data_IF_212639751282
#
_entry.id   IF_212639751282
#
_cell.length_a   1.000
_cell.length_b   1.000
_cell.length_c   1.000
_cell.angle_alpha   90.00
_cell.angle_beta   90.00
_cell.angle_gamma   90.00
#
_symmetry.space_group_name_H-M   'P 1'
#
loop_
_entity.id
_entity.type
_entity.pdbx_description
1 polymer ?
#
# COMPACT_ATOMS: atom_id res chain seq x y z
N UNK A 1 2.81 -12.06 -35.96
CA UNK A 1 1.35 -12.01 -36.70
C UNK A 1 0.36 -11.20 -35.69
N UNK A 2 0.00 -10.01 -36.90
CA UNK A 2 -1.27 -9.50 -35.99
C UNK A 2 -2.60 -10.20 -36.24
N UNK A 3 -3.57 -10.14 -35.14
CA UNK A 3 -4.99 -11.15 -34.99
C UNK A 3 -5.85 -9.60 -34.85
N UNK A 4 -6.74 -9.48 -35.73
CA UNK A 4 -7.67 -8.71 -35.55
C UNK A 4 -9.24 -9.31 -35.23
N UNK A 5 -9.72 -9.22 -34.11
CA UNK A 5 -10.91 -9.67 -34.00
C UNK A 5 -12.37 -8.91 -34.19
N UNK A 6 -13.03 -9.61 -35.27
CA UNK A 6 -14.19 -9.01 -35.25
C UNK A 6 -14.25 -7.54 -36.69
N UNK A 7 -13.09 -8.26 -37.23
CA UNK A 7 -12.87 -7.23 -38.53
C UNK A 7 -12.04 -6.07 -38.44
N UNK A 8 -12.81 -5.36 -39.92
CA UNK A 8 -12.47 -3.69 -39.48
C UNK A 8 -13.22 -2.56 -38.68
N UNK A 9 -14.13 -3.72 -37.99
CA UNK A 9 -14.85 -2.79 -36.70
C UNK A 9 -13.85 -2.99 -35.23
N UNK A 10 -13.08 -4.35 -35.39
CA UNK A 10 -13.01 -4.65 -33.95
C UNK A 10 -11.63 -4.50 -33.32
N UNK A 11 -10.65 -4.81 -32.41
CA UNK A 11 -9.68 -4.26 -31.37
C UNK A 11 -8.49 -5.49 -32.19
N UNK A 12 -7.63 -4.49 -32.44
CA UNK A 12 -6.15 -4.70 -33.25
C UNK A 12 -5.30 -5.61 -31.70
N UNK A 13 -4.87 -6.58 -32.38
CA UNK A 13 -3.68 -7.10 -31.19
C UNK A 13 -2.35 -7.94 -31.87
N UNK A 14 -1.38 -7.15 -31.37
CA UNK A 14 0.09 -7.77 -32.04
C UNK A 14 0.62 -7.07 -32.98
N UNK A 15 1.98 -6.99 -33.17
CA UNK A 15 2.55 -6.24 -34.39
C UNK A 15 1.47 -6.55 -35.85
N UNK A 16 1.33 -5.40 -36.94
CA UNK A 16 0.99 -5.81 -38.32
C UNK A 16 1.72 -4.72 -38.80
N UNK A 17 2.85 -4.49 -39.33
CA UNK A 17 3.40 -3.69 -40.34
C UNK A 17 4.30 -2.71 -38.94
N UNK A 18 4.35 -1.40 -39.50
CA UNK A 18 4.67 -0.46 -38.66
C UNK A 18 4.08 -0.19 -37.11
N UNK A 19 2.62 -0.62 -37.01
CA UNK A 19 1.95 -0.76 -36.25
C UNK A 19 1.72 -1.81 -35.22
N UNK A 20 1.44 -1.82 -33.75
CA UNK A 20 1.12 -2.53 -32.82
C UNK A 20 -0.22 -2.55 -31.89
N UNK A 21 -0.65 -3.00 -32.47
CA UNK A 21 -2.35 -3.32 -31.46
C UNK A 21 -2.05 -3.78 -29.96
N UNK A 22 -2.53 -3.55 -29.06
CA UNK A 22 -3.08 -3.81 -28.00
C UNK A 22 -4.07 -3.56 -27.07
N UNK A 23 -4.88 -4.19 -26.03
CA UNK A 23 -6.14 -4.10 -25.27
C UNK A 23 -5.14 -3.54 -24.08
N UNK A 24 -5.35 -2.43 -23.64
CA UNK A 24 -5.43 -2.05 -21.89
C UNK A 24 -6.75 -1.25 -21.53
N UNK A 25 -6.63 -1.61 -20.56
CA UNK A 25 -7.63 -0.73 -19.48
C UNK A 25 -8.86 -0.81 -20.68
N UNK A 26 -9.74 -1.60 -21.26
CA UNK A 26 -10.84 -1.69 -21.44
C UNK A 26 -10.47 -0.69 -22.84
N UNK A 27 -9.22 -0.59 -23.42
CA UNK A 27 -9.49 0.29 -24.91
C UNK A 27 -8.77 -0.72 -25.48
N UNK A 28 -9.07 -0.44 -27.16
CA UNK A 28 -8.30 -1.02 -28.08
C UNK A 28 -7.17 0.29 -28.58
N UNK A 29 -6.01 -0.09 -28.09
CA UNK A 29 -4.83 0.74 -28.57
C UNK A 29 -4.39 0.41 -29.88
N UNK A 30 -4.01 1.55 -30.92
CA UNK A 30 -2.76 2.03 -31.99
C UNK A 30 -1.82 2.01 -31.35
N UNK A 31 -0.38 1.85 -31.66
CA UNK A 31 0.59 2.21 -31.33
C UNK A 31 1.94 2.28 -32.30
N UNK A 32 2.64 2.94 -32.88
CA UNK A 32 3.92 2.77 -33.86
C UNK A 32 4.87 2.02 -32.92
N UNK A 33 6.05 1.52 -33.47
CA UNK A 33 6.70 0.33 -33.39
C UNK A 33 7.38 1.66 -32.02
N UNK A 34 8.03 1.23 -30.91
CA UNK A 34 8.74 2.22 -30.60
C UNK A 34 10.12 2.40 -31.29
N UNK A 35 10.36 3.36 -31.41
CA UNK A 35 12.45 3.86 -31.20
C UNK A 35 12.86 3.82 -30.02
N UNK A 36 14.41 2.84 -30.69
CA UNK A 36 14.94 2.50 -29.57
C UNK A 36 16.08 4.02 -29.38
N UNK A 37 16.09 4.60 -27.99
CA UNK A 37 17.18 5.83 -27.98
C UNK A 37 18.29 5.65 -27.14
N UNK A 38 19.36 5.71 -28.42
CA UNK A 38 20.68 5.18 -27.86
C UNK A 38 21.09 6.60 -26.31
N UNK A 39 19.90 7.80 -26.05
CA UNK A 39 20.44 8.90 -25.49
C UNK A 39 20.98 8.60 -23.81
N UNK A 40 21.76 8.67 -22.96
CA UNK A 40 21.88 8.32 -22.05
C UNK A 40 20.59 9.28 -20.77
N UNK A 41 20.72 8.99 -20.00
CA UNK A 41 19.23 9.08 -19.19
C UNK A 41 19.63 10.77 -18.44
N UNK A 42 18.96 11.52 -18.41
CA UNK A 42 19.27 13.01 -17.40
C UNK A 42 19.36 12.59 -16.15
N UNK A 43 20.06 13.45 -15.49
CA UNK A 43 19.99 13.15 -13.58
C UNK A 43 18.82 13.63 -13.09
N UNK A 44 17.66 14.42 -13.86
CA UNK A 44 16.26 13.85 -13.70
C UNK A 44 15.30 12.50 -13.68
N UNK A 45 15.76 11.47 -14.94
CA UNK A 45 15.48 10.63 -14.92
C UNK A 45 16.02 9.60 -13.65
N UNK A 46 17.08 10.00 -13.53
CA UNK A 46 17.90 8.90 -12.55
C UNK A 46 17.35 9.11 -11.42
N UNK A 47 17.11 10.25 -10.99
CA UNK A 47 16.75 10.49 -9.40
C UNK A 47 15.03 10.10 -9.60
N UNK A 48 14.62 10.01 -10.40
CA UNK A 48 13.00 9.42 -10.56
C UNK A 48 13.07 7.78 -10.73
N UNK A 49 13.86 7.42 -11.08
CA UNK A 49 14.51 5.99 -11.34
C UNK A 49 15.03 5.40 -9.89
N UNK A 50 15.53 6.27 -9.10
CA UNK A 50 16.03 5.98 -7.74
C UNK A 50 15.16 5.62 -6.88
N UNK A 51 14.35 7.18 -6.72
CA UNK A 51 12.55 7.38 -5.90
C UNK A 51 11.84 6.21 -6.38
N UNK A 52 11.64 5.93 -7.83
CA UNK A 52 10.49 4.65 -8.05
C UNK A 52 11.13 3.72 -7.14
N UNK A 53 12.41 3.17 -7.29
CA UNK A 53 12.93 1.74 -6.99
C UNK A 53 12.78 1.81 -5.64
N UNK A 54 12.73 2.72 -5.07
CA UNK A 54 13.07 2.76 -3.38
C UNK A 54 11.61 2.70 -2.77
N UNK A 55 10.60 3.49 -3.22
CA UNK A 55 9.22 3.11 -3.25
C UNK A 55 8.56 1.54 -3.45
N UNK A 56 9.06 1.26 -4.41
CA UNK A 56 8.44 -0.08 -5.12
C UNK A 56 9.44 -1.42 -4.06
N UNK A 57 10.64 -0.76 -3.88
CA UNK A 57 11.15 -1.98 -3.08
C UNK A 57 10.17 -2.27 -1.66
N UNK A 58 10.12 -0.87 -1.16
CA UNK A 58 9.69 -1.45 0.08
C UNK A 58 8.07 -1.76 0.03
N UNK A 59 7.40 -1.35 -0.80
CA UNK A 59 5.80 -1.87 -1.11
C UNK A 59 5.93 -3.09 -1.58
N UNK A 60 6.86 -4.27 -2.25
CA UNK A 60 7.11 -5.11 -2.54
C UNK A 60 6.68 -6.01 -1.22
N UNK A 61 7.04 -6.20 -0.46
CA UNK A 61 6.96 -6.82 0.72
C UNK A 61 5.61 -6.91 1.40
N UNK A 62 4.90 -6.17 0.97
CA UNK A 62 3.33 -5.84 1.86
C UNK A 62 2.32 -5.12 0.70
N UNK A 63 2.72 -6.14 -0.70
CA UNK A 63 1.79 -5.90 -2.00
C UNK A 63 0.38 -6.44 -1.71
N UNK A 64 -0.01 -7.38 -0.68
CA UNK A 64 -0.93 -7.87 -0.46
C UNK A 64 -1.80 -7.09 0.50
N UNK A 65 -1.61 -6.60 0.91
CA UNK A 65 -2.05 -5.23 1.90
C UNK A 65 -2.59 -4.34 1.16
N UNK A 66 -1.55 -3.84 -0.25
CA UNK A 66 -1.77 -2.87 -0.66
C UNK A 66 -3.24 -2.59 -1.66
N UNK A 67 -2.86 -4.06 -2.36
CA UNK A 67 -4.01 -4.33 -2.99
C UNK A 67 -5.42 -4.88 -2.58
N UNK A 68 -5.47 -4.83 -0.81
CA UNK A 68 -6.98 -4.70 -0.49
C UNK A 68 -6.97 -3.17 -0.34
N UNK A 69 -6.17 -2.56 0.45
CA UNK A 69 -6.63 -1.28 0.99
C UNK A 69 -6.27 0.18 -0.08
N UNK A 70 -5.99 -0.35 -1.27
CA UNK A 70 -5.92 1.06 -2.32
C UNK A 70 -6.75 0.30 -3.78
N UNK A 71 -7.81 -1.00 -3.68
CA UNK A 71 -8.64 -1.72 -4.24
C UNK A 71 -9.21 -0.39 -5.08
N UNK A 72 -10.15 0.07 -3.92
CA UNK A 72 -11.24 1.34 -4.14
C UNK A 72 -10.99 2.61 -5.00
N UNK A 73 -9.53 2.94 -4.79
CA UNK A 73 -9.29 4.48 -4.98
C UNK A 73 -9.56 4.59 -6.70
N UNK A 74 -9.24 3.33 -7.66
CA UNK A 74 -9.46 3.78 -8.99
C UNK A 74 -10.00 2.76 -9.96
N UNK A 75 -10.63 2.40 -10.79
CA UNK A 75 -11.37 1.84 -11.78
C UNK A 75 -10.49 1.14 -12.67
N UNK A 76 -9.32 2.42 -12.93
CA UNK A 76 -8.45 2.44 -14.07
C UNK A 76 -6.89 2.10 -13.75
N UNK A 77 -6.35 2.57 -13.00
CA UNK A 77 -5.25 1.98 -11.98
C UNK A 77 -5.08 0.85 -10.77
N UNK A 78 -3.78 0.55 -11.25
CA UNK A 78 -3.80 -0.88 -10.45
C UNK A 78 -2.99 -0.83 -8.91
N UNK A 79 -3.89 -0.67 -7.68
CA UNK A 79 -3.69 -0.58 -6.54
C UNK A 79 -2.13 -0.08 -5.96
N UNK A 80 -1.20 -1.06 -6.22
CA UNK A 80 -0.20 -0.74 -6.22
C UNK A 80 0.45 1.13 -7.00
N UNK A 81 -0.24 1.00 -8.45
CA UNK A 81 0.21 2.57 -8.81
C UNK A 81 -0.27 3.70 -8.17
N UNK A 82 -1.63 2.96 -7.60
CA UNK A 82 -1.98 4.80 -6.68
C UNK A 82 -1.08 4.77 -5.88
N UNK A 83 -0.78 3.64 -4.60
CA UNK A 83 -0.31 3.55 -3.62
C UNK A 83 1.52 4.11 -4.02
N UNK A 84 2.33 3.80 -4.95
CA UNK A 84 3.29 4.33 -5.09
C UNK A 84 3.19 5.89 -5.95
N UNK A 85 2.33 6.42 -6.48
CA UNK A 85 1.77 7.61 -6.94
C UNK A 85 1.55 8.47 -5.80
N UNK A 86 0.91 8.03 -4.95
CA UNK A 86 0.79 9.15 -3.42
C UNK A 86 2.11 9.23 -2.36
N UNK A 87 3.12 7.89 -2.40
CA UNK A 87 3.92 7.95 -1.69
C UNK A 87 5.47 8.69 -2.05
N UNK A 88 5.34 8.64 -3.93
CA UNK A 88 6.27 9.65 -4.62
C UNK A 88 5.99 10.62 -4.43
N UNK A 89 4.91 11.24 -3.96
CA UNK A 89 4.78 12.47 -4.06
C UNK A 89 4.50 13.31 -2.49
N UNK A 90 4.42 12.61 -1.41
CA UNK A 90 4.37 12.87 0.10
C UNK A 90 5.14 12.06 0.98
N UNK A 91 5.83 11.12 0.59
CA UNK A 91 6.20 9.77 1.71
C UNK A 91 7.98 10.11 0.93
N UNK A 92 8.13 10.53 0.21
CA UNK A 92 9.51 10.71 0.07
C UNK A 92 10.79 11.70 0.33
N UNK A 93 11.86 11.82 0.99
CA UNK A 93 12.67 12.82 1.79
C UNK A 93 14.08 12.29 1.64
N UNK A 94 14.88 13.74 1.47
CA UNK A 94 16.10 13.36 1.06
C UNK A 94 16.45 14.33 -0.42
N UNK A 95 17.09 14.42 -0.28
CA UNK A 95 18.33 15.45 -2.06
C UNK A 95 19.37 13.87 -2.79
N UNK A 96 19.07 14.39 -4.22
CA UNK A 96 20.12 13.28 -4.58
C UNK A 96 21.52 13.47 -4.64
N UNK A 97 22.05 12.11 -4.46
CA UNK A 97 21.42 11.05 -4.98
C UNK A 97 20.91 10.19 -3.64
N UNK A 98 20.60 10.53 -2.36
CA UNK A 98 20.21 9.86 -1.54
C UNK A 98 18.84 10.24 -1.15
N UNK A 99 17.82 9.28 -1.17
CA UNK A 99 16.68 9.30 -1.04
C UNK A 99 16.28 8.61 0.24
N UNK A 100 15.24 8.64 1.03
CA UNK A 100 14.67 7.83 2.02
C UNK A 100 12.91 8.28 2.22
N UNK A 101 12.72 7.15 2.95
CA UNK A 101 11.30 7.08 3.08
C UNK A 101 11.15 7.68 4.23
N UNK A 102 10.15 8.54 4.14
CA UNK A 102 9.58 9.08 5.57
C UNK A 102 8.32 8.24 6.13
N UNK A 103 8.45 7.16 6.92
CA UNK A 103 7.63 6.27 7.94
C UNK A 103 6.68 6.65 8.25
N UNK A 104 6.55 7.89 8.36
CA UNK A 104 5.60 8.83 9.47
C UNK A 104 3.90 9.23 8.10
N UNK A 105 4.63 8.92 7.34
CA UNK A 105 3.40 9.19 6.00
C UNK A 105 3.60 8.57 5.02
N UNK A 106 3.86 6.56 5.30
CA UNK A 106 3.44 5.58 4.50
C UNK A 106 2.07 5.06 5.01
N UNK A 107 1.34 4.63 3.77
CA UNK A 107 0.05 4.62 4.54
C UNK A 107 0.05 3.17 3.18
N UNK A 108 -0.30 1.78 3.92
CA UNK A 108 -0.81 0.69 3.25
C UNK A 108 -1.96 0.69 2.75
N UNK A 109 -3.07 1.37 3.36
CA UNK A 109 -4.38 1.64 3.26
C UNK A 109 -5.15 2.88 3.15
N UNK A 110 -5.84 3.24 2.53
CA UNK A 110 -6.35 4.14 2.19
C UNK A 110 -8.14 3.83 1.56
N UNK A 111 -8.92 4.70 2.39
CA UNK A 111 -10.41 4.37 1.74
C UNK A 111 -11.09 5.21 3.02
N UNK A 112 -12.52 5.04 3.23
CA UNK A 112 -13.47 5.79 3.59
C UNK A 112 -14.23 5.12 5.28
N UNK A 113 -13.75 4.03 5.28
CA UNK A 113 -14.20 3.93 6.96
C UNK A 113 -13.22 4.21 8.13
N UNK A 114 -14.42 5.10 8.68
CA UNK A 114 -14.01 5.91 9.99
C UNK A 114 -13.05 4.65 10.24
N UNK A 115 -12.01 5.24 11.69
CA UNK A 115 -10.41 5.14 12.48
C UNK A 115 -11.64 5.27 13.68
N UNK A 116 -11.01 4.30 14.99
CA UNK A 116 -11.50 4.68 16.39
C UNK A 116 -10.78 5.84 16.57
N UNK A 117 -11.51 6.28 17.54
CA UNK A 117 -11.41 7.87 17.71
C UNK A 117 -9.92 7.92 18.40
N UNK A 118 -9.54 7.31 19.28
CA UNK A 118 -8.34 6.86 20.16
C UNK A 118 -7.76 5.70 19.78
N UNK A 119 -6.82 5.66 19.81
CA UNK A 119 -5.61 4.27 19.76
C UNK A 119 -4.21 4.21 20.05
N UNK A 120 -3.78 3.21 21.44
CA UNK A 120 -2.75 3.02 21.51
C UNK A 120 -2.04 2.12 21.60
N UNK A 121 -0.61 2.09 21.43
CA UNK A 121 -0.33 0.79 21.06
C UNK A 121 1.36 1.21 22.26
N UNK A 122 1.20 0.00 22.95
CA UNK A 122 2.33 -0.19 24.12
C UNK A 122 2.86 -1.13 23.97
N UNK A 123 4.83 -1.61 24.10
CA UNK A 123 5.23 -3.00 24.79
C UNK A 123 5.01 -2.51 26.23
N UNK A 124 4.48 -3.61 27.04
CA UNK A 124 4.02 -3.92 28.34
C UNK A 124 4.78 -5.21 28.48
N UNK A 125 4.88 -6.58 27.76
CA UNK A 125 5.37 -7.79 28.07
C UNK A 125 6.70 -7.50 26.86
N UNK A 126 7.75 -8.68 27.21
CA UNK A 126 8.93 -8.58 26.20
C UNK A 126 8.54 -9.63 25.21
N UNK A 127 8.53 -8.99 23.28
CA UNK A 127 8.35 -9.57 22.13
C UNK A 127 6.56 -9.24 22.75
N UNK A 128 5.93 -8.34 23.10
CA UNK A 128 4.34 -8.08 22.67
C UNK A 128 4.28 -6.38 22.51
N UNK A 129 3.28 -6.15 21.81
CA UNK A 129 2.38 -5.00 21.43
C UNK A 129 1.03 -4.98 21.87
N UNK A 130 0.97 -4.47 22.59
CA UNK A 130 -0.83 -3.99 22.81
C UNK A 130 -1.31 -2.90 22.79
N UNK A 131 -2.36 -3.11 21.71
CA UNK A 131 -3.52 -2.51 20.99
C UNK A 131 -4.49 -2.14 21.69
N UNK A 132 -4.68 -1.06 22.28
CA UNK A 132 -5.86 -0.23 22.67
C UNK A 132 -6.91 0.32 21.94
N UNK A 133 -8.15 0.40 21.72
CA UNK A 133 -8.69 1.51 20.80
C UNK A 133 -9.96 2.03 21.40
N UNK A 134 -10.93 3.09 21.36
CA UNK A 134 -11.45 3.80 21.62
C UNK A 134 -12.64 4.07 20.62
N UNK A 135 -14.04 3.45 20.16
CA UNK A 135 -14.82 4.02 19.73
C UNK A 135 -15.77 5.07 19.91
N UNK A 136 -16.01 6.10 19.40
CA UNK A 136 -17.38 6.84 19.87
C UNK A 136 -18.06 6.86 18.63
N UNK A 137 -19.49 7.06 19.09
CA UNK A 137 -20.48 7.15 18.15
C UNK A 137 -21.32 5.74 17.78
N UNK A 138 -22.57 5.89 17.22
CA UNK A 138 -23.60 4.55 16.73
C UNK A 138 -23.09 3.78 15.59
N UNK A 139 -23.07 2.83 15.70
CA UNK A 139 -23.14 1.75 14.22
C UNK A 139 -23.73 3.07 13.05
N UNK A 140 -23.11 2.56 12.02
CA UNK A 140 -23.41 3.20 10.46
C UNK A 140 -22.71 2.52 9.59
N UNK A 141 -23.02 3.42 8.42
CA UNK A 141 -22.71 2.99 7.04
C UNK A 141 -20.56 2.59 6.89
N UNK A 142 -20.30 3.53 7.60
CA UNK A 142 -18.64 3.52 8.33
C UNK A 142 -18.12 3.15 9.23
N UNK A 143 -19.05 2.37 9.93
CA UNK A 143 -18.19 2.02 11.17
C UNK A 143 -19.61 1.09 11.73
N UNK A 144 -18.81 -0.27 11.98
CA UNK A 144 -19.45 -1.14 12.09
C UNK A 144 -18.68 -2.27 13.51
N UNK A 145 -19.30 -2.96 14.11
CA UNK A 145 -18.85 -3.17 15.30
C UNK A 145 -18.18 -4.81 14.84
N UNK A 146 -18.14 -4.97 13.80
CA UNK A 146 -17.92 -6.82 13.32
C UNK A 146 -16.31 -6.35 12.19
N UNK A 147 -16.07 -4.70 11.98
CA UNK A 147 -15.04 -4.14 11.39
C UNK A 147 -13.76 -5.20 12.20
N UNK A 148 -12.72 -5.42 11.02
CA UNK A 148 -11.65 -6.09 11.65
C UNK A 148 -10.63 -5.21 11.52
N UNK A 149 -9.67 -5.31 12.92
CA UNK A 149 -8.04 -4.81 12.66
C UNK A 149 -7.15 -5.52 11.68
N UNK A 150 -6.30 -4.65 11.16
CA UNK A 150 -5.29 -5.20 10.37
C UNK A 150 -4.08 -4.33 10.50
N UNK A 151 -2.73 -4.92 11.03
CA UNK A 151 -1.83 -4.93 11.78
C UNK A 151 -0.72 -4.51 10.72
N UNK A 152 0.39 -3.78 10.67
CA UNK A 152 1.44 -3.94 9.81
C UNK A 152 2.81 -3.03 10.99
N UNK A 153 3.57 -3.86 10.89
CA UNK A 153 4.66 -3.51 11.87
C UNK A 153 5.86 -4.05 10.96
N UNK A 154 6.78 -2.49 10.98
CA UNK A 154 8.37 -2.42 10.21
C UNK A 154 9.27 -2.27 10.65
N UNK A 155 10.49 -2.88 10.95
CA UNK A 155 11.74 -2.96 11.50
C UNK A 155 12.22 -2.71 10.45
N UNK A 156 12.71 -0.84 10.85
CA UNK A 156 14.08 -0.08 9.98
C UNK A 156 15.61 -0.46 10.13
N UNK A 157 15.72 -1.03 11.37
CA UNK A 157 17.12 -1.92 11.41
C UNK A 157 17.64 -3.37 10.78
N UNK A 158 16.38 -4.10 10.54
CA UNK A 158 16.51 -4.97 10.40
C UNK A 158 16.05 -5.67 8.79
N UNK A 159 15.06 -4.16 8.40
CA UNK A 159 14.37 -4.30 7.41
C UNK A 159 13.10 -5.20 7.13
N UNK A 160 12.62 -6.08 7.91
CA UNK A 160 11.64 -6.81 8.14
C UNK A 160 10.26 -6.06 8.25
N UNK A 161 8.90 -7.05 7.62
CA UNK A 161 7.61 -6.59 7.97
C UNK A 161 6.96 -7.61 8.58
N UNK A 162 6.17 -7.24 9.49
CA UNK A 162 5.12 -8.36 10.25
C UNK A 162 3.89 -7.71 9.54
N UNK A 163 3.32 -8.42 9.25
CA UNK A 163 1.62 -8.16 8.90
C UNK A 163 0.73 -8.98 9.20
N UNK A 164 0.03 -8.69 10.03
CA UNK A 164 -1.31 -9.90 10.15
C UNK A 164 -2.83 -9.22 10.12
N UNK A 165 -3.60 -10.04 9.35
CA UNK A 165 -4.66 -9.23 9.16
C UNK A 165 -6.06 -9.74 9.57
N UNK A 166 -7.78 -8.54 9.75
CA UNK A 166 -8.13 -9.50 10.00
C UNK A 166 -8.11 -9.80 11.70
N UNK A 167 -7.63 -9.21 11.98
CA UNK A 167 -7.03 -10.10 13.87
C UNK A 167 -7.62 -9.78 15.06
N UNK A 168 -8.39 -8.83 15.40
CA UNK A 168 -9.67 -8.39 15.88
C UNK A 168 -10.86 -7.79 15.77
N UNK A 169 -12.13 -8.19 16.15
CA UNK A 169 -12.93 -7.35 15.71
C UNK A 169 -13.11 -5.85 16.21
N UNK A 170 -13.60 -4.78 15.70
CA UNK A 170 -14.13 -3.37 16.37
C UNK A 170 -14.59 -3.46 17.87
N UNK A 171 -15.39 -4.47 17.81
CA UNK A 171 -15.50 -4.54 19.44
C UNK A 171 -15.43 -4.75 20.47
N UNK A 172 -13.76 -5.55 20.26
CA UNK A 172 -12.74 -6.06 20.94
C UNK A 172 -12.28 -5.14 21.65
N UNK A 173 -11.97 -3.91 21.18
CA UNK A 173 -11.25 -2.61 21.80
C UNK A 173 -9.92 -2.47 22.09
N UNK A 174 -8.89 -4.16 22.50
CA UNK A 174 -8.29 -4.10 22.72
C UNK A 174 -7.55 -5.88 22.09
N UNK A 175 -6.31 -5.74 21.34
CA UNK A 175 -5.23 -6.59 21.02
C UNK A 175 -4.42 -6.65 21.30
N UNK A 176 -3.76 -8.44 21.63
CA UNK A 176 -1.88 -8.36 21.84
C UNK A 176 -1.76 -9.11 20.84
N UNK A 177 -0.42 -8.34 20.48
CA UNK A 177 0.40 -8.95 18.97
C UNK A 177 1.63 -9.75 19.62
N UNK A 178 1.84 -10.74 19.09
CA UNK A 178 3.20 -11.11 19.70
C UNK A 178 4.17 -11.01 18.05
N UNK A 179 5.25 -10.28 18.65
CA UNK A 179 6.41 -10.41 17.70
C UNK A 179 7.55 -11.47 18.02
N UNK A 180 7.74 -11.81 16.45
CA UNK A 180 9.72 -12.70 16.75
C UNK A 180 10.49 -12.25 17.32
N UNK A 181 11.10 -13.46 17.86
CA UNK A 181 12.40 -12.98 19.49
C UNK A 181 13.32 -11.98 18.66
N UNK A 182 13.27 -11.64 17.07
CA UNK A 182 14.04 -11.49 16.38
C UNK A 182 14.13 -9.60 16.63
N UNK A 183 12.81 -9.32 16.78
CA UNK A 183 12.31 -7.73 17.08
C UNK A 183 12.58 -7.24 17.87
N UNK A 184 13.13 -7.92 19.05
CA UNK A 184 12.85 -7.69 20.82
C UNK A 184 14.07 -6.45 20.85
N UNK A 185 13.78 -5.45 21.59
CA UNK A 185 15.05 -4.59 21.65
C UNK A 185 15.07 -3.79 20.47
N UNK A 186 14.51 -3.77 19.58
CA UNK A 186 14.52 -3.11 18.45
C UNK A 186 13.01 -2.09 18.33
N UNK A 187 13.59 -0.74 17.38
CA UNK A 187 12.76 0.11 17.34
C UNK A 187 11.55 -0.36 16.22
N UNK A 188 10.72 -0.17 15.54
CA UNK A 188 9.64 -0.48 15.47
C UNK A 188 8.03 0.47 14.88
N UNK A 189 8.26 0.73 14.02
CA UNK A 189 7.39 1.44 13.13
C UNK A 189 5.64 1.10 13.15
N UNK A 190 4.25 1.08 13.29
CA UNK A 190 3.67 0.27 13.58
C UNK A 190 2.42 1.25 13.12
N UNK A 191 1.96 1.02 11.78
CA UNK A 191 0.39 0.83 11.18
C UNK A 191 -0.49 -0.03 11.39
N UNK A 192 -1.15 0.96 11.44
CA UNK A 192 -3.12 0.30 11.58
C UNK A 192 -3.90 0.77 10.99
N UNK A 193 -4.83 -0.14 9.93
CA UNK A 193 -5.65 -0.36 9.52
C UNK A 193 -7.26 -0.36 10.45
N UNK A 194 -8.49 -0.44 9.82
CA UNK A 194 -10.00 -1.28 9.92
C UNK A 194 -10.52 -1.52 8.24
N UNK A 195 -10.81 -3.29 8.20
CA UNK A 195 -11.24 -3.54 7.16
C UNK A 195 -12.84 -3.69 7.38
N UNK A 196 -13.77 -3.54 6.67
CA UNK A 196 -15.37 -3.47 7.03
C UNK A 196 -15.78 -4.93 6.63
N UNK A 197 -16.46 -6.18 7.48
CA UNK A 197 -16.59 -7.63 6.99
C UNK A 197 -18.04 -7.59 6.48
N UNK A 198 -18.67 -5.58 6.39
CA UNK A 198 -20.20 -6.32 6.07
C UNK A 198 -20.16 -5.84 4.29
N UNK A 199 -18.75 -4.57 4.22
CA UNK A 199 -18.85 -3.99 3.13
C UNK A 199 -17.26 -4.70 2.68
N UNK A 200 -16.76 -5.65 1.95
CA UNK A 200 -15.61 -6.04 1.87
C UNK A 200 -15.09 -4.82 1.19
N UNK A 201 -15.43 -3.81 0.29
CA UNK A 201 -14.93 -2.64 -0.48
C UNK A 201 -14.07 -1.94 0.40
N UNK A 202 -14.78 -1.76 1.95
CA UNK A 202 -14.69 -0.27 2.88
C UNK A 202 -13.87 -0.60 3.69
N UNK A 203 -12.27 0.23 3.29
CA UNK A 203 -11.40 0.21 4.34
C UNK A 203 -11.10 1.60 5.00
N UNK A 204 -10.35 1.45 5.90
CA UNK A 204 -9.77 2.72 6.60
C UNK A 204 -8.71 3.48 6.08
N UNK A 205 -8.59 4.57 5.99
CA UNK A 205 -7.14 5.10 5.91
C UNK A 205 -6.19 4.78 7.21
N UNK A 206 -5.17 3.98 6.71
CA UNK A 206 -3.89 3.43 8.05
C UNK A 206 -3.44 4.70 8.20
N UNK A 207 -3.48 4.66 9.69
CA UNK A 207 -2.40 5.30 10.77
C UNK A 207 -1.41 4.97 11.35
N UNK A 208 -0.38 5.58 10.99
CA UNK A 208 0.94 5.67 11.68
C UNK A 208 0.98 5.92 13.23
N UNK A 209 1.31 4.79 14.24
CA UNK A 209 1.38 5.00 15.46
C UNK A 209 2.08 5.34 16.28
N UNK A 210 3.04 5.86 15.76
CA UNK A 210 4.58 6.18 16.21
C UNK A 210 6.08 5.33 16.09
N UNK A 211 7.09 5.72 16.72
CA UNK A 211 7.89 4.27 16.97
C UNK A 211 8.19 3.89 18.43
N UNK A 212 8.02 2.64 18.29
CA UNK A 212 7.78 1.97 19.39
C UNK A 212 9.28 1.13 19.96
N UNK A 213 9.62 1.55 20.84
CA UNK A 213 10.85 0.34 21.23
C UNK A 213 10.09 -1.35 22.08
N UNK A 214 10.53 -1.62 21.01
CA UNK A 214 9.74 -3.55 21.68
C UNK A 214 10.82 -3.87 23.19
N UNK A 215 10.18 -4.19 24.20
CA UNK A 215 10.83 -4.67 25.31
C UNK A 215 11.46 -6.11 25.08
#
# INVERSE_FOLDING_TARGET
>A
MGIIKGGILGGFRNKAGAVIGSYWRRLDIIKGIPRISGKAPSQKQIDQRAKFKLVTGFFAWISDLIDIGYKHLSEIDTPMNVAVSYHLKEAITGTSPNFTIDYSKVKFSQGSLKMPNSMSVISTTPGELDFTWVNFGSEGKKQDDSDTLTILVFCPSLFEFVSIRNVATRSAQAYTLSLPVELSGEEVHVYVSFNSVRVPELVSSSRHMGLISVL
#
